data_IF_189613420401
#
_entry.id   IF_189613420401
#
_cell.length_a   1.000
_cell.length_b   1.000
_cell.length_c   1.000
_cell.angle_alpha   90.00
_cell.angle_beta   90.00
_cell.angle_gamma   90.00
#
_symmetry.space_group_name_H-M   'P 1'
#
loop_
_entity.id
_entity.type
_entity.pdbx_description
1 polymer ?
#
# COMPACT_ATOMS: atom_id res chain seq x y z
N UNK A 1 -11.75 -6.67 17.00
CA UNK A 1 -11.78 -6.59 15.31
C UNK A 1 -9.99 -6.82 14.93
N UNK A 2 -10.02 -7.10 13.36
CA UNK A 2 -9.15 -7.36 12.89
C UNK A 2 -8.42 -6.46 11.80
N UNK A 3 -7.37 -6.44 11.79
CA UNK A 3 -6.51 -5.60 10.66
C UNK A 3 -7.19 -5.74 9.23
N UNK A 4 -7.73 -6.93 9.03
CA UNK A 4 -8.05 -7.13 7.52
C UNK A 4 -9.11 -6.21 7.40
N UNK A 5 -10.31 -6.62 8.51
CA UNK A 5 -11.59 -5.10 8.29
C UNK A 5 -10.97 -4.13 7.86
N UNK A 6 -9.83 -3.24 8.28
CA UNK A 6 -9.59 -2.22 7.85
C UNK A 6 -8.77 -2.33 7.05
N UNK A 7 -7.96 -3.42 6.19
CA UNK A 7 -7.79 -3.67 4.36
C UNK A 7 -9.08 -3.74 3.92
N UNK A 8 -10.37 -4.26 3.95
CA UNK A 8 -11.21 -4.30 3.15
C UNK A 8 -12.26 -3.00 2.93
N UNK A 9 -12.02 -1.78 4.08
CA UNK A 9 -12.23 -0.36 3.51
C UNK A 9 -12.19 0.27 2.19
N UNK A 10 -13.22 0.67 2.01
CA UNK A 10 -12.51 1.53 0.78
C UNK A 10 -12.66 3.09 1.25
N UNK A 11 -11.15 3.26 0.98
CA UNK A 11 -10.49 4.44 1.22
C UNK A 11 -10.76 6.18 0.81
N UNK A 12 -11.48 5.83 -0.34
CA UNK A 12 -11.88 6.62 -1.15
C UNK A 12 -13.58 7.44 -0.47
N UNK A 13 -14.03 6.28 0.49
CA UNK A 13 -15.26 6.79 1.42
C UNK A 13 -14.94 7.22 2.47
N UNK A 14 -13.84 6.94 3.14
CA UNK A 14 -13.28 7.72 4.50
C UNK A 14 -12.91 8.95 4.39
N UNK A 15 -14.02 9.78 4.86
CA UNK A 15 -13.81 11.35 5.87
C UNK A 15 -14.35 11.19 7.59
N UNK A 16 -13.65 11.80 7.61
CA UNK A 16 -12.69 12.86 7.10
C UNK A 16 -11.33 12.35 6.92
N UNK A 17 -10.44 13.53 6.22
CA UNK A 17 -8.80 12.85 5.94
C UNK A 17 -8.05 12.55 6.99
N UNK A 18 -8.28 13.00 8.14
CA UNK A 18 -7.70 12.91 9.36
C UNK A 18 -7.96 11.25 9.28
N UNK A 19 -8.87 10.84 9.96
CA UNK A 19 -9.43 9.45 9.99
C UNK A 19 -8.44 8.54 9.07
N UNK A 20 -9.01 9.53 7.58
CA UNK A 20 -8.52 8.06 6.18
C UNK A 20 -6.60 8.13 6.67
N UNK A 21 -6.06 9.35 6.63
CA UNK A 21 -4.75 9.16 7.25
C UNK A 21 -4.18 7.96 8.36
N UNK A 22 -5.43 8.15 9.46
CA UNK A 22 -5.16 7.54 10.43
C UNK A 22 -5.46 5.77 10.40
N UNK A 23 -6.34 5.49 9.55
CA UNK A 23 -6.26 4.45 8.75
C UNK A 23 -4.80 4.27 7.94
N UNK A 24 -4.66 4.60 7.09
CA UNK A 24 -3.21 4.55 6.40
C UNK A 24 -2.01 4.37 7.14
N UNK A 25 -1.72 4.66 8.19
CA UNK A 25 -1.06 4.92 9.37
C UNK A 25 -0.85 3.69 9.48
N UNK A 26 -1.84 3.09 10.15
CA UNK A 26 -1.81 1.74 10.63
C UNK A 26 -1.60 0.34 9.49
N UNK A 27 -1.80 0.82 8.72
CA UNK A 27 -1.98 -0.26 7.49
C UNK A 27 -0.41 -0.13 6.93
N UNK A 28 0.51 0.71 6.82
CA UNK A 28 1.25 1.06 6.05
C UNK A 28 2.27 0.56 7.72
N UNK A 29 2.33 0.78 8.80
CA UNK A 29 3.19 0.44 10.12
C UNK A 29 2.55 -1.74 10.26
N UNK A 30 1.56 -1.64 9.73
CA UNK A 30 1.63 -3.56 9.64
C UNK A 30 2.47 -3.94 8.23
N UNK A 31 2.36 -3.19 7.66
CA UNK A 31 2.77 -3.75 6.31
C UNK A 31 4.65 -3.50 6.39
N UNK A 32 4.99 -2.64 7.30
CA UNK A 32 6.56 -2.24 6.85
C UNK A 32 6.75 -3.65 8.55
N UNK A 33 6.47 -3.60 9.48
CA UNK A 33 6.83 -4.77 10.36
C UNK A 33 6.59 -6.48 9.88
N UNK A 34 7.89 -7.01 10.05
CA UNK A 34 7.73 -8.57 9.81
C UNK A 34 7.47 -9.56 10.95
N UNK A 35 6.48 -8.67 12.15
CA UNK A 35 6.03 -9.93 13.23
C UNK A 35 4.81 -9.21 12.97
N UNK A 36 3.75 -9.76 12.13
CA UNK A 36 1.94 -9.43 12.09
C UNK A 36 1.43 -9.83 13.40
N UNK A 37 2.14 -11.00 13.64
CA UNK A 37 0.94 -11.34 14.83
C UNK A 37 1.41 -10.28 16.34
N UNK A 38 2.35 -9.68 16.34
CA UNK A 38 2.97 -9.08 17.59
C UNK A 38 2.24 -7.49 17.27
N UNK A 39 2.16 -7.58 15.96
CA UNK A 39 1.39 -6.20 15.80
C UNK A 39 -0.16 -6.03 16.57
N UNK A 40 -0.52 -7.19 15.67
CA UNK A 40 -1.83 -7.57 15.68
C UNK A 40 -2.36 -7.01 17.39
N UNK A 41 -1.54 -7.54 18.05
CA UNK A 41 -1.86 -8.20 19.73
C UNK A 41 -1.29 -6.62 19.68
N UNK A 42 0.00 -5.46 19.82
CA UNK A 42 -0.12 -4.34 20.05
C UNK A 42 -0.98 -3.03 19.96
N UNK A 43 -1.72 -3.38 18.67
CA UNK A 43 -1.95 -2.50 18.11
C UNK A 43 -4.11 -2.44 18.04
N UNK A 44 -4.44 -3.89 18.66
CA UNK A 44 -5.39 -4.30 18.64
C UNK A 44 -6.67 -3.41 19.11
N UNK A 45 -5.82 -2.28 20.26
CA UNK A 45 -6.99 -1.76 20.93
C UNK A 45 -7.01 -0.49 20.03
N UNK A 46 -6.14 0.64 19.29
CA UNK A 46 -6.44 1.10 18.16
C UNK A 46 -6.93 0.64 16.98
N UNK A 47 -6.61 -0.47 16.39
CA UNK A 47 -7.81 -1.08 14.89
C UNK A 47 -9.13 -0.93 15.63
N UNK A 48 -9.32 -1.34 16.71
CA UNK A 48 -10.62 -1.33 17.13
C UNK A 48 -11.22 0.17 17.06
N UNK A 49 -10.61 1.14 18.20
CA UNK A 49 -11.04 2.26 18.54
C UNK A 49 -11.14 3.01 16.77
N UNK A 50 -10.05 3.11 15.90
CA UNK A 50 -10.10 3.45 14.57
C UNK A 50 -11.44 3.06 13.70
N UNK A 51 -11.71 1.41 14.05
CA UNK A 51 -12.95 1.11 13.12
C UNK A 51 -14.04 1.70 13.45
N UNK A 52 -14.24 1.19 14.87
CA UNK A 52 -15.47 2.33 15.98
C UNK A 52 -15.70 3.84 15.31
N UNK A 53 -14.73 4.74 15.04
CA UNK A 53 -14.80 5.84 14.57
C UNK A 53 -15.19 5.93 13.01
N UNK A 54 -14.79 5.17 12.12
CA UNK A 54 -15.36 4.69 10.78
C UNK A 54 -16.40 4.18 10.28
N UNK A 55 -17.08 2.58 11.23
CA UNK A 55 -18.60 2.90 11.85
C UNK A 55 -19.69 3.94 11.75
N UNK A 56 -19.31 5.12 12.48
CA UNK A 56 -19.80 5.62 12.96
C UNK A 56 -19.86 7.32 12.05
N UNK A 57 -19.43 8.01 11.22
CA UNK A 57 -18.87 8.83 10.60
C UNK A 57 -19.00 8.20 9.19
N UNK A 58 -18.44 7.40 8.58
CA UNK A 58 -18.50 6.51 7.46
C UNK A 58 -18.86 5.21 7.44
N UNK A 59 -20.50 5.17 7.47
CA UNK A 59 -20.87 3.51 7.46
C UNK A 59 -20.70 2.95 5.64
N UNK A 60 -21.13 3.87 5.23
CA UNK A 60 -20.57 3.76 3.70
C UNK A 60 -19.20 2.68 3.47
N UNK A 61 -17.63 3.28 3.56
CA UNK A 61 -16.98 2.67 3.32
C UNK A 61 -16.37 1.23 3.91
N UNK A 62 -17.55 0.57 4.32
CA UNK A 62 -17.74 -0.75 4.81
C UNK A 62 -18.61 -1.63 4.03
N UNK A 63 -17.47 -2.33 3.16
CA UNK A 63 -18.00 -3.17 1.98
C UNK A 63 -19.25 -4.01 2.87
N UNK A 64 -20.65 -4.26 2.77
CA UNK A 64 -21.34 -4.90 3.25
C UNK A 64 -21.22 -6.77 2.70
N UNK A 65 -20.75 -7.29 2.94
CA UNK A 65 -21.24 -8.56 2.70
C UNK A 65 -22.30 -9.22 3.41
N UNK A 66 -23.20 -9.34 2.56
CA UNK A 66 -24.63 -9.96 2.52
C UNK A 66 -24.30 -11.05 3.80
N UNK A 67 -25.33 -10.57 4.36
CA UNK A 67 -25.96 -11.53 5.22
C UNK A 67 -27.06 -11.15 6.11
N UNK A 68 -27.81 -11.45 6.28
CA UNK A 68 -29.52 -11.55 6.92
C UNK A 68 -30.16 -10.15 7.12
N UNK A 69 -31.38 -10.12 6.11
CA UNK A 69 -32.44 -9.46 6.29
C UNK A 69 -33.09 -10.23 7.29
N UNK A 70 -34.22 -9.24 8.29
CA UNK A 70 -35.19 -9.87 8.45
C UNK A 70 -36.08 -8.85 8.20
N UNK A 71 -37.45 -9.41 7.28
CA UNK A 71 -38.76 -9.19 7.21
C UNK A 71 -39.38 -8.72 8.57
N UNK A 72 -40.50 -7.86 8.50
CA UNK A 72 -41.63 -7.96 7.61
C UNK A 72 -42.31 -6.05 7.98
N UNK A 73 -43.05 -5.74 7.72
CA UNK A 73 -44.76 -4.96 7.00
C UNK A 73 -44.79 -4.77 5.94
N UNK A 74 -46.02 -5.18 5.42
CA UNK A 74 -46.66 -5.07 4.20
C UNK A 74 -47.73 -4.14 4.04
N UNK A 75 -48.09 -3.08 2.87
CA UNK A 75 -49.14 -3.03 2.16
C UNK A 75 -48.20 -2.08 0.93
N UNK A 76 -48.60 -2.43 0.01
CA UNK A 76 -49.84 -2.68 -1.03
C UNK A 76 -50.35 -1.05 -1.51
N UNK A 77 -50.28 -0.70 -2.57
CA UNK A 77 -50.84 -0.95 -4.07
C UNK A 77 -50.28 0.25 -5.26
N UNK A 78 -50.19 -0.28 -6.24
CA UNK A 78 -51.00 0.50 -7.49
C UNK A 78 -49.77 1.37 -8.42
N UNK A 79 -49.24 0.99 -9.66
CA UNK A 79 -49.31 1.63 -10.86
C UNK A 79 -48.74 2.41 -11.62
N UNK A 80 -48.39 2.28 -12.63
CA UNK A 80 -48.13 2.29 -13.52
C UNK A 80 -48.02 3.91 -14.58
N UNK A 81 -47.05 3.97 -15.38
CA UNK A 81 -46.73 4.43 -16.82
C UNK A 81 -46.23 6.04 -16.06
N UNK A 82 -44.93 6.32 -16.98
CA UNK A 82 -44.33 7.23 -18.11
C UNK A 82 -44.11 8.95 -18.09
N UNK A 83 -43.10 8.91 -18.35
CA UNK A 83 -42.16 10.18 -19.36
C UNK A 83 -41.92 11.46 -18.31
N UNK A 84 -40.54 11.51 -18.36
CA UNK A 84 -39.96 13.11 -19.29
C UNK A 84 -40.18 14.26 -18.77
N UNK A 85 -39.22 14.81 -17.50
CA UNK A 85 -38.50 15.74 -18.41
C UNK A 85 -37.62 16.36 -17.10
N UNK A 86 -36.37 17.41 -17.61
CA UNK A 86 -35.47 18.15 -16.27
C UNK A 86 -34.46 17.75 -15.81
N UNK A 87 -33.56 17.74 -16.46
CA UNK A 87 -31.99 17.38 -15.66
C UNK A 87 -32.04 19.01 -15.33
N UNK A 88 -31.53 18.42 -14.13
CA UNK A 88 -30.07 19.60 -13.13
C UNK A 88 -29.36 18.52 -12.55
N UNK A 89 -27.96 18.84 -13.07
CA UNK A 89 -26.65 18.37 -12.49
C UNK A 89 -26.83 19.10 -11.27
N UNK A 90 -25.52 18.11 -10.30
CA UNK A 90 -24.91 18.68 -9.56
C UNK A 90 -25.02 20.26 -8.70
N UNK A 91 -24.69 19.97 -7.14
CA UNK A 91 -23.78 21.02 -6.43
C UNK A 91 -23.69 19.78 -5.14
N UNK A 92 -22.23 19.72 -4.63
CA UNK A 92 -21.41 19.79 -3.42
C UNK A 92 -21.80 19.02 -2.42
N UNK A 93 -20.92 17.74 -2.46
CA UNK A 93 -20.28 17.74 -1.10
C UNK A 93 -19.71 18.69 -0.04
N UNK A 94 -20.84 18.60 0.60
CA UNK A 94 -20.16 19.49 2.02
C UNK A 94 -19.71 18.17 2.64
N UNK A 95 -18.47 18.48 2.66
CA UNK A 95 -17.35 18.18 4.40
C UNK A 95 -17.72 18.67 5.07
N UNK A 96 -18.77 18.27 6.08
CA UNK A 96 -19.14 18.69 7.30
C UNK A 96 -17.47 18.54 8.26
N UNK A 97 -17.42 19.91 8.63
CA UNK A 97 -16.22 19.54 9.34
C UNK A 97 -16.93 19.31 10.85
N UNK A 98 -15.43 18.39 10.75
CA UNK A 98 -15.90 17.37 12.16
C UNK A 98 -15.68 18.43 13.62
N UNK A 99 -17.27 17.99 14.45
CA UNK A 99 -17.37 18.70 15.72
C UNK A 99 -15.87 18.84 16.17
N UNK A 100 -16.24 19.69 17.71
CA UNK A 100 -15.65 19.60 18.70
C UNK A 100 -15.12 18.56 19.37
N UNK A 101 -15.87 17.83 19.72
CA UNK A 101 -15.82 16.46 19.82
C UNK A 101 -15.33 15.32 19.04
N UNK A 102 -15.46 15.52 18.03
CA UNK A 102 -14.93 14.14 17.23
C UNK A 102 -13.53 14.83 16.56
N UNK A 103 -13.31 15.88 17.16
CA UNK A 103 -11.62 16.80 16.87
C UNK A 103 -10.66 16.03 17.53
N UNK A 104 -11.35 16.45 19.08
CA UNK A 104 -10.77 15.73 20.85
C UNK A 104 -10.47 13.94 20.10
N UNK A 105 -11.41 13.83 19.88
CA UNK A 105 -11.55 11.85 19.57
C UNK A 105 -10.39 11.43 18.26
N UNK A 106 -10.48 12.46 17.40
CA UNK A 106 -8.91 12.38 16.32
C UNK A 106 -7.53 12.38 17.01
N UNK A 107 -7.71 13.84 17.63
CA UNK A 107 -6.62 14.27 18.09
C UNK A 107 -6.19 13.16 19.25
N UNK A 108 -6.82 12.56 20.18
CA UNK A 108 -6.35 11.38 21.32
C UNK A 108 -6.27 10.03 20.42
N UNK A 109 -6.75 10.26 19.08
CA UNK A 109 -6.18 8.79 18.67
C UNK A 109 -4.72 8.66 18.13
N UNK A 110 -4.33 10.26 17.63
CA UNK A 110 -3.22 10.11 16.56
C UNK A 110 -2.46 10.29 18.02
N UNK A 111 -2.28 10.60 18.68
CA UNK A 111 -1.57 10.65 19.66
C UNK A 111 -1.27 8.71 20.18
N UNK A 112 -2.28 8.15 20.54
CA UNK A 112 -3.06 6.57 20.97
C UNK A 112 -1.75 5.80 19.53
N UNK A 113 -1.69 6.23 18.14
CA UNK A 113 -1.02 5.86 17.04
C UNK A 113 0.56 5.92 17.34
N UNK A 114 0.97 7.35 17.34
CA UNK A 114 2.33 7.69 18.02
C UNK A 114 3.12 6.92 19.45
N UNK A 115 1.95 6.44 20.33
CA UNK A 115 2.53 5.40 21.37
C UNK A 115 2.78 4.14 20.74
N UNK A 116 1.83 3.72 20.04
CA UNK A 116 2.21 2.74 19.20
C UNK A 116 3.04 2.40 18.97
N UNK A 117 3.79 3.21 17.60
CA UNK A 117 4.88 3.35 16.86
C UNK A 117 6.26 3.55 17.63
N UNK A 118 5.87 4.06 18.88
CA UNK A 118 6.75 3.60 19.56
C UNK A 118 7.13 2.47 20.28
N UNK A 119 6.02 1.83 20.78
CA UNK A 119 6.54 0.09 21.35
C UNK A 119 6.70 -0.40 20.16
N UNK A 120 6.37 -0.49 19.11
CA UNK A 120 6.86 -1.17 17.84
C UNK A 120 8.70 -1.11 17.64
N UNK A 121 8.84 0.08 17.50
CA UNK A 121 10.19 0.64 17.51
C UNK A 121 11.03 0.15 18.35
N UNK A 122 10.66 -0.10 19.85
CA UNK A 122 11.20 -0.43 20.68
C UNK A 122 11.28 -1.80 20.41
N UNK A 123 10.71 -2.81 20.22
CA UNK A 123 10.54 -4.54 20.03
C UNK A 123 11.28 -4.80 18.73
N UNK A 124 11.47 -4.00 18.03
CA UNK A 124 11.85 -3.99 16.98
C UNK A 124 13.31 -3.96 16.91
N UNK A 125 13.98 -2.93 17.32
CA UNK A 125 15.04 -2.50 18.12
C UNK A 125 15.59 -3.64 18.70
N UNK A 126 14.93 -3.78 20.27
CA UNK A 126 15.16 -4.92 20.77
C UNK A 126 15.47 -6.63 20.31
N UNK A 127 14.56 -6.70 19.16
CA UNK A 127 14.73 -8.22 18.36
C UNK A 127 16.01 -7.85 17.20
N UNK A 128 16.19 -6.92 16.77
CA UNK A 128 17.81 -6.37 16.34
C UNK A 128 18.71 -6.34 16.88
N UNK A 129 18.73 -5.98 18.45
CA UNK A 129 20.30 -6.30 19.42
C UNK A 129 20.98 -7.45 19.12
N UNK A 130 20.05 -8.40 19.21
CA UNK A 130 20.63 -10.18 18.79
C UNK A 130 21.13 -10.30 17.07
N UNK A 131 20.56 -9.64 16.26
CA UNK A 131 21.15 -9.75 14.77
C UNK A 131 22.12 -8.76 14.56
N UNK A 132 23.12 -9.70 13.47
CA UNK A 132 23.97 -8.59 12.82
C UNK A 132 23.42 -7.69 12.08
N UNK A 133 24.40 -6.79 12.57
CA UNK A 133 24.16 -5.35 11.78
C UNK A 133 24.02 -5.62 9.91
N UNK A 134 23.12 -5.50 9.37
CA UNK A 134 23.27 -6.10 8.13
C UNK A 134 24.05 -4.99 7.42
N UNK A 135 24.93 -5.37 6.54
CA UNK A 135 26.58 -4.37 6.16
C UNK A 135 25.75 -3.11 5.19
N UNK A 136 25.96 -1.70 5.53
CA UNK A 136 25.47 -0.75 4.91
C UNK A 136 25.93 -0.73 3.07
N UNK A 137 24.71 -0.80 2.04
CA UNK A 137 24.85 -1.56 0.55
C UNK A 137 26.11 -0.60 0.11
N UNK A 138 26.93 -1.13 -0.10
CA UNK A 138 28.46 -0.25 -1.24
C UNK A 138 27.52 0.18 -2.32
N UNK A 139 28.37 1.57 -2.81
CA UNK A 139 28.20 2.22 -3.84
C UNK A 139 27.83 1.45 -5.11
N UNK A 140 28.17 0.29 -5.33
CA UNK A 140 28.27 -0.53 -7.11
C UNK A 140 27.48 -1.32 -6.41
N UNK A 141 26.64 -1.96 -5.06
CA UNK A 141 25.25 -2.13 -4.82
C UNK A 141 24.56 -1.97 -5.06
N UNK A 142 24.45 -0.52 -4.77
CA UNK A 142 23.38 0.49 -4.77
C UNK A 142 22.96 0.55 -6.32
N UNK A 143 24.02 0.87 -7.03
CA UNK A 143 23.80 1.05 -8.65
C UNK A 143 23.61 -0.10 -9.25
N UNK A 144 23.72 -1.59 -9.23
CA UNK A 144 23.41 -2.65 -9.34
C UNK A 144 21.72 -2.78 -9.35
N UNK A 145 21.31 -2.24 -8.07
CA UNK A 145 19.98 -2.23 -7.77
C UNK A 145 19.09 -1.70 -8.51
N UNK A 146 19.85 -0.28 -8.32
CA UNK A 146 18.60 0.71 -9.15
C UNK A 146 18.47 0.17 -10.69
N UNK A 147 19.78 -0.17 -11.09
CA UNK A 147 19.16 -1.16 -12.92
C UNK A 147 18.06 -2.01 -12.67
N UNK A 148 18.65 -3.01 -11.92
CA UNK A 148 17.48 -4.00 -11.54
C UNK A 148 16.08 -3.64 -11.29
N UNK A 149 16.19 -2.53 -10.86
CA UNK A 149 14.61 -1.90 -10.43
C UNK A 149 14.22 -1.08 -11.63
N UNK A 150 14.95 -0.73 -12.86
CA UNK A 150 14.41 -0.31 -14.09
C UNK A 150 13.83 -1.66 -14.80
N UNK A 151 14.86 -2.49 -14.87
CA UNK A 151 13.64 -3.56 -15.27
C UNK A 151 11.85 -4.06 -14.58
N UNK A 152 12.03 -3.86 -13.88
CA UNK A 152 10.59 -3.76 -13.26
C UNK A 152 9.73 -2.67 -13.68
N UNK A 153 10.35 -1.54 -14.29
CA UNK A 153 9.34 -0.24 -14.74
C UNK A 153 8.64 -0.43 -16.08
N UNK A 154 8.74 -1.79 -16.47
CA UNK A 154 8.43 -1.85 -17.65
C UNK A 154 6.95 -2.36 -17.64
N UNK A 155 6.40 -1.64 -18.33
CA UNK A 155 4.47 -1.40 -18.78
C UNK A 155 4.06 -2.90 -18.56
N UNK A 156 3.44 -3.68 -17.82
CA UNK A 156 2.36 -4.83 -17.81
C UNK A 156 2.05 -5.41 -19.29
N UNK A 157 2.10 -4.40 -20.23
CA UNK A 157 1.31 -4.31 -21.51
C UNK A 157 2.56 -4.69 -22.79
N UNK A 158 4.05 -4.43 -22.18
CA UNK A 158 4.98 -4.78 -22.66
C UNK A 158 6.21 -5.67 -22.28
N UNK A 159 5.74 -5.89 -20.71
CA UNK A 159 6.08 -7.36 -20.27
C UNK A 159 6.36 -8.78 -20.97
N UNK A 160 5.48 -8.59 -22.16
CA UNK A 160 5.71 -10.26 -23.14
C UNK A 160 6.37 -9.57 -24.48
N UNK A 161 6.78 -8.61 -24.60
CA UNK A 161 6.67 -8.34 -26.44
C UNK A 161 8.90 -8.29 -25.76
N UNK A 162 9.24 -9.45 -26.71
CA UNK A 162 10.55 -10.09 -26.33
C UNK A 162 11.74 -8.95 -27.50
N UNK A 163 11.49 -8.13 -28.11
CA UNK A 163 11.61 -7.42 -28.74
C UNK A 163 12.48 -6.26 -27.95
N UNK A 164 11.57 -5.68 -27.05
CA UNK A 164 11.35 -4.48 -26.05
C UNK A 164 12.09 -4.73 -24.78
N UNK A 165 12.06 -5.88 -24.44
CA UNK A 165 12.97 -6.70 -23.65
C UNK A 165 14.36 -6.77 -23.62
N UNK A 166 14.52 -6.84 -24.81
CA UNK A 166 16.25 -7.33 -25.07
C UNK A 166 16.51 -5.80 -25.70
N UNK A 167 16.44 -5.17 -25.94
CA UNK A 167 16.66 -3.78 -26.26
C UNK A 167 17.01 -2.97 -24.75
N UNK A 168 16.26 -3.44 -24.29
CA UNK A 168 16.06 -2.55 -22.48
C UNK A 168 16.94 -3.38 -21.88
N UNK A 169 17.14 -4.32 -21.77
CA UNK A 169 18.76 -4.91 -21.18
C UNK A 169 19.98 -4.67 -22.35
N UNK A 170 19.76 -4.65 -23.45
CA UNK A 170 21.04 -4.07 -24.01
C UNK A 170 21.32 -2.56 -23.46
N UNK A 171 20.51 -1.60 -23.13
CA UNK A 171 20.10 -0.77 -22.82
C UNK A 171 20.90 -0.28 -21.68
N UNK A 172 20.35 -0.99 -21.06
CA UNK A 172 20.97 -1.32 -19.39
C UNK A 172 22.15 -1.98 -19.19
N UNK A 173 22.52 -2.68 -19.77
CA UNK A 173 24.25 -3.50 -19.83
C UNK A 173 25.16 -2.15 -20.13
N UNK A 174 24.83 -1.49 -21.11
CA UNK A 174 25.30 -0.50 -21.31
C UNK A 174 25.99 0.70 -20.98
N UNK A 175 25.05 1.16 -20.37
CA UNK A 175 24.96 2.24 -18.84
C UNK A 175 25.68 1.55 -18.00
N UNK A 176 25.16 0.66 -17.48
CA UNK A 176 25.55 0.23 -16.27
C UNK A 176 27.48 -0.09 -16.29
N UNK A 177 27.52 -0.84 -17.59
CA UNK A 177 29.54 -0.61 -17.68
C UNK A 177 29.73 0.81 -17.75
N UNK A 178 29.61 1.60 -18.31
CA UNK A 178 29.23 3.00 -18.53
C UNK A 178 29.36 3.43 -17.35
N UNK A 179 29.10 3.36 -16.31
CA UNK A 179 29.00 4.11 -14.97
C UNK A 179 29.97 3.08 -14.43
N UNK A 180 30.01 1.80 -14.28
CA UNK A 180 30.97 1.60 -13.74
C UNK A 180 32.64 1.51 -14.01
N UNK A 181 32.87 1.86 -15.46
CA UNK A 181 33.80 1.79 -15.85
C UNK A 181 34.38 3.46 -15.59
N UNK A 182 33.59 4.00 -15.86
CA UNK A 182 34.02 5.88 -15.41
C UNK A 182 34.04 5.25 -13.54
N UNK A 183 33.59 5.14 -13.06
CA UNK A 183 33.76 5.26 -11.80
C UNK A 183 35.27 4.54 -11.42
N UNK A 184 35.53 4.39 -12.12
CA UNK A 184 36.78 3.01 -11.67
C UNK A 184 36.23 1.52 -10.81
N UNK A 185 35.46 0.85 -11.03
CA UNK A 185 35.09 -0.16 -10.14
C UNK A 185 35.64 -1.17 -10.94
N UNK A 186 36.23 -2.20 -10.11
CA UNK A 186 36.91 -3.39 -10.50
C UNK A 186 36.06 -4.20 -11.25
N UNK A 187 36.74 -4.61 -12.02
CA UNK A 187 36.38 -5.56 -13.44
C UNK A 187 35.45 -6.67 -12.97
N UNK A 188 35.66 -7.42 -11.96
CA UNK A 188 34.77 -8.31 -11.04
C UNK A 188 34.01 -7.87 -10.59
N UNK A 189 33.33 -6.80 -10.34
CA UNK A 189 32.38 -6.39 -9.53
C UNK A 189 31.27 -5.82 -10.54
N UNK A 190 31.98 -5.60 -11.74
CA UNK A 190 30.78 -5.10 -13.23
C UNK A 190 31.00 -6.18 -13.55
N UNK A 191 31.58 -7.47 -13.98
CA UNK A 191 30.75 -8.43 -14.57
C UNK A 191 29.98 -9.40 -13.61
N UNK A 192 29.64 -9.48 -12.22
CA UNK A 192 28.87 -9.27 -11.28
C UNK A 192 27.56 -9.09 -11.35
N UNK A 193 27.42 -7.61 -11.58
CA UNK A 193 26.00 -7.14 -11.78
C UNK A 193 25.87 -6.85 -12.95
N UNK A 194 26.72 -7.10 -13.85
CA UNK A 194 26.48 -7.90 -15.41
C UNK A 194 25.17 -8.94 -15.31
N UNK A 195 25.62 -10.03 -14.94
CA UNK A 195 25.37 -11.03 -14.39
C UNK A 195 23.89 -10.99 -13.96
N UNK A 196 23.77 -10.42 -12.95
CA UNK A 196 22.53 -10.02 -12.09
C UNK A 196 21.31 -9.16 -12.56
N UNK A 197 22.02 -8.68 -13.74
CA UNK A 197 21.19 -7.63 -14.85
C UNK A 197 20.47 -8.87 -16.04
N UNK A 198 21.85 -9.36 -16.26
CA UNK A 198 21.08 -10.48 -17.39
C UNK A 198 19.91 -11.54 -16.72
N UNK A 199 20.09 -12.00 -15.88
CA UNK A 199 19.65 -12.96 -15.53
C UNK A 199 17.97 -12.68 -14.81
N UNK A 200 17.55 -11.45 -14.49
CA UNK A 200 16.80 -10.30 -14.42
C UNK A 200 15.64 -10.83 -15.60
N UNK A 201 16.79 -10.35 -16.98
CA UNK A 201 15.96 -10.03 -17.95
C UNK A 201 15.77 -11.73 -18.51
N UNK A 202 16.40 -12.32 -18.43
CA UNK A 202 16.28 -13.89 -18.58
C UNK A 202 15.28 -14.72 -17.99
N UNK A 203 14.63 -14.27 -16.71
CA UNK A 203 13.69 -14.66 -15.76
C UNK A 203 12.10 -14.28 -16.38
N UNK A 204 12.61 -12.44 -17.01
CA UNK A 204 11.64 -12.04 -17.65
C UNK A 204 10.95 -13.06 -18.88
N UNK A 205 12.15 -12.98 -19.93
CA UNK A 205 11.80 -13.85 -21.18
C UNK A 205 10.98 -15.54 -21.14
N UNK A 206 12.06 -16.23 -20.07
CA UNK A 206 11.46 -17.53 -19.23
C UNK A 206 9.46 -17.20 -19.36
N UNK A 207 9.35 -16.17 -18.85
CA UNK A 207 8.03 -16.00 -18.31
C UNK A 207 7.00 -15.58 -19.36
N UNK A 208 7.32 -15.08 -20.30
CA UNK A 208 6.76 -14.50 -21.84
C UNK A 208 6.70 -15.74 -22.56
N UNK A 209 7.66 -16.61 -22.41
CA UNK A 209 7.65 -17.98 -23.31
C UNK A 209 6.97 -18.66 -22.37
N UNK A 210 6.24 -19.05 -21.39
CA UNK A 210 5.54 -19.59 -20.60
C UNK A 210 4.03 -18.93 -21.03
#
# INVERSE_FOLDING_TARGET
MTIQQLQALDMSLVQPEALQTAVQDILDDYNATSDKKAFEEIAKENIEKVFLLVERLTPNSIKKTKEEVPKKTEKKDMAKDEKETAAKKSTSDKSKKPSKTVKKELDALSKDIKACRLKIKKYNEEKRKNQPKKPKPMRHTKIKNHFIAIANLIPPAHKENLKMQKEAEKILLRAYRGIMNTYGINFVRAEAGEKDIKEKYDKMEEKAKK
#
